data_IF_840676404266
#
_entry.id   IF_840676404266
#
_cell.length_a   1.000
_cell.length_b   1.000
_cell.length_c   1.000
_cell.angle_alpha   90.00
_cell.angle_beta   90.00
_cell.angle_gamma   90.00
#
_symmetry.space_group_name_H-M   'P 1'
#
loop_
_entity.id
_entity.type
_entity.pdbx_description
1 polymer ?
#
# COMPACT_ATOMS: atom_id res chain seq x y z
N UNK A 1 1.20 13.14 12.15
CA UNK A 1 1.85 12.19 10.71
C UNK A 1 3.58 12.49 9.87
N UNK A 2 4.10 11.93 10.72
CA UNK A 2 5.86 12.55 10.41
C UNK A 2 6.16 11.00 9.42
N UNK A 3 6.82 11.52 8.32
CA UNK A 3 7.03 10.70 6.83
C UNK A 3 8.70 10.84 6.91
N UNK A 4 9.66 10.31 6.48
CA UNK A 4 10.63 10.42 6.34
C UNK A 4 11.16 10.43 4.69
N UNK A 5 12.17 10.39 3.95
CA UNK A 5 12.26 11.11 2.73
C UNK A 5 12.73 9.64 2.14
N UNK A 6 11.98 8.71 1.36
CA UNK A 6 12.57 7.57 0.78
C UNK A 6 14.03 7.34 0.15
N UNK A 7 14.98 6.52 1.10
CA UNK A 7 16.34 6.08 0.74
C UNK A 7 16.41 5.74 -1.06
N UNK A 8 15.06 5.06 -1.61
CA UNK A 8 15.47 5.40 -3.07
C UNK A 8 14.18 4.61 -3.57
N UNK A 9 14.18 4.73 -4.93
CA UNK A 9 12.87 4.50 -5.88
C UNK A 9 12.35 3.12 -5.73
N UNK A 10 12.45 2.30 -4.61
CA UNK A 10 12.06 0.95 -4.82
C UNK A 10 11.89 1.09 -2.77
N UNK A 11 11.65 2.07 -2.16
CA UNK A 11 11.68 2.06 -0.66
C UNK A 11 10.53 2.43 -0.08
N UNK A 12 9.61 2.76 -0.95
CA UNK A 12 8.43 3.75 -0.42
C UNK A 12 7.28 2.98 0.13
N UNK A 13 7.31 1.78 0.34
CA UNK A 13 6.30 0.91 1.03
C UNK A 13 6.97 0.83 2.21
N UNK A 14 8.09 0.04 2.86
CA UNK A 14 8.62 0.21 3.66
C UNK A 14 8.89 1.99 4.79
N UNK A 15 8.97 2.68 3.79
CA UNK A 15 8.70 4.39 4.59
C UNK A 15 7.92 4.61 4.79
N UNK A 16 6.21 4.04 4.01
CA UNK A 16 4.92 4.55 4.35
C UNK A 16 5.07 4.05 5.83
N UNK A 17 5.34 2.54 6.40
CA UNK A 17 4.56 1.48 6.87
C UNK A 17 5.63 2.08 8.26
N UNK A 18 7.19 2.81 8.40
CA UNK A 18 7.65 3.56 9.09
C UNK A 18 7.12 4.47 9.73
N UNK A 19 6.75 5.42 8.81
CA UNK A 19 5.93 6.34 9.40
C UNK A 19 4.22 6.31 10.26
N UNK A 20 4.19 4.83 9.77
CA UNK A 20 2.97 4.15 10.56
C UNK A 20 2.92 3.79 12.11
N UNK A 21 4.41 3.22 11.83
CA UNK A 21 5.09 2.59 13.28
C UNK A 21 5.32 3.91 14.00
N UNK A 22 5.70 4.81 13.68
CA UNK A 22 5.91 6.60 14.31
C UNK A 22 4.97 6.72 14.59
N UNK A 23 3.74 6.64 13.95
CA UNK A 23 2.38 7.60 14.40
C UNK A 23 1.45 6.56 15.52
N UNK A 24 2.56 5.70 15.34
CA UNK A 24 1.67 4.65 16.86
C UNK A 24 2.49 4.39 18.22
N UNK A 25 3.45 5.35 17.94
CA UNK A 25 4.94 5.11 19.04
C UNK A 25 5.44 3.96 19.05
N UNK A 26 5.64 3.14 17.80
CA UNK A 26 6.54 2.04 17.77
C UNK A 26 7.86 2.36 16.86
N UNK A 27 8.64 2.40 17.85
CA UNK A 27 10.57 2.44 17.49
C UNK A 27 11.08 1.33 16.53
N UNK A 28 11.10 1.47 15.39
CA UNK A 28 12.24 0.68 14.27
C UNK A 28 13.12 1.75 13.87
N UNK A 29 14.22 1.60 13.65
CA UNK A 29 15.01 2.31 12.54
C UNK A 29 14.18 1.91 10.74
N UNK A 30 14.40 3.36 10.03
CA UNK A 30 13.95 3.04 8.71
C UNK A 30 14.99 1.93 7.76
N UNK A 31 16.18 2.27 8.39
CA UNK A 31 16.72 1.40 7.36
C UNK A 31 16.91 -0.53 8.18
N UNK A 32 16.59 -0.41 9.27
CA UNK A 32 16.17 -2.08 9.64
C UNK A 32 14.73 -2.78 8.67
N UNK A 33 13.96 -1.47 9.07
CA UNK A 33 12.76 -2.01 8.21
C UNK A 33 12.75 -2.27 6.83
N UNK A 34 13.45 -1.31 6.09
CA UNK A 34 13.89 -1.77 4.69
C UNK A 34 14.63 -2.63 4.39
N UNK A 35 15.65 -3.26 5.34
CA UNK A 35 16.13 -4.58 5.75
C UNK A 35 15.68 -6.10 5.89
N UNK A 36 14.39 -6.08 6.60
CA UNK A 36 13.28 -6.84 6.86
C UNK A 36 11.72 -7.33 6.20
N UNK A 37 11.97 -5.47 5.09
CA UNK A 37 10.50 -6.21 4.47
C UNK A 37 11.04 -6.44 3.00
N UNK A 38 10.52 -7.89 2.51
CA UNK A 38 11.12 -8.22 1.30
C UNK A 38 10.58 -7.68 -0.01
N UNK A 39 11.47 -7.49 -0.78
CA UNK A 39 11.46 -6.99 -2.60
C UNK A 39 11.20 -8.21 -3.33
N UNK A 40 10.09 -7.30 -4.38
CA UNK A 40 10.08 -8.22 -5.31
C UNK A 40 11.16 -7.84 -6.85
N UNK A 41 11.16 -8.87 -7.49
CA UNK A 41 12.46 -9.06 -8.71
C UNK A 41 12.33 -7.86 -9.36
N UNK A 42 11.16 -7.18 -9.69
CA UNK A 42 11.14 -5.93 -10.09
C UNK A 42 11.09 -4.71 -9.67
N UNK A 43 11.88 -5.02 -8.28
CA UNK A 43 12.05 -3.69 -7.29
C UNK A 43 10.34 -3.25 -6.46
N UNK A 44 10.80 -2.59 -5.55
CA UNK A 44 9.37 -2.10 -4.93
C UNK A 44 9.17 -3.87 -3.60
N UNK A 45 8.28 -3.50 -3.10
CA UNK A 45 7.35 -4.62 -2.45
C UNK A 45 5.94 -4.58 -2.46
N UNK A 46 6.04 -5.48 -2.01
CA UNK A 46 3.73 -5.65 -1.78
C UNK A 46 3.07 -5.35 -0.85
N UNK A 47 1.87 -4.54 -0.83
CA UNK A 47 0.90 -4.50 0.19
C UNK A 47 1.02 -5.51 1.56
N UNK A 48 0.61 -6.68 1.16
CA UNK A 48 0.88 -8.14 2.20
C UNK A 48 2.23 -8.29 2.67
N UNK A 49 3.43 -7.74 2.37
CA UNK A 49 4.77 -8.27 2.77
C UNK A 49 4.67 -7.00 3.90
N UNK A 50 4.27 -5.66 3.83
CA UNK A 50 4.09 -4.71 4.87
C UNK A 50 3.21 -5.35 5.98
N UNK A 51 1.92 -5.91 5.49
CA UNK A 51 1.17 -6.33 6.38
C UNK A 51 1.84 -7.76 7.14
N UNK A 52 2.46 -8.80 6.44
CA UNK A 52 2.90 -9.39 7.60
C UNK A 52 4.28 -9.28 8.45
N UNK A 53 4.79 -8.41 8.11
CA UNK A 53 5.87 -7.52 9.02
C UNK A 53 4.92 -6.74 10.51
N UNK A 54 3.80 -6.02 9.78
CA UNK A 54 3.09 -5.52 10.72
C UNK A 54 2.61 -6.23 11.51
N UNK A 55 2.09 -7.31 11.38
CA UNK A 55 1.59 -8.58 11.99
C UNK A 55 2.45 -9.62 13.15
N UNK A 56 3.89 -9.84 12.73
CA UNK A 56 4.85 -9.85 13.28
C UNK A 56 5.30 -9.63 14.19
N UNK A 57 4.73 -8.02 14.02
CA UNK A 57 5.41 -6.71 15.27
C UNK A 57 3.82 -6.86 16.11
N UNK A 58 2.91 -7.41 16.21
CA UNK A 58 2.08 -7.54 16.84
C UNK A 58 0.59 -6.46 16.65
N UNK A 59 0.36 -6.01 15.45
CA UNK A 59 -0.62 -5.31 14.91
C UNK A 59 -1.74 -6.57 14.52
N UNK A 60 -2.69 -6.09 14.31
CA UNK A 60 -3.62 -6.51 13.67
C UNK A 60 -4.01 -5.68 12.23
N UNK A 61 -3.72 -6.26 10.93
CA UNK A 61 -3.91 -5.77 9.92
C UNK A 61 -5.39 -6.19 9.07
N UNK A 62 -5.88 -5.30 8.27
CA UNK A 62 -6.59 -5.14 7.49
C UNK A 62 -6.55 -5.22 5.81
N UNK A 63 -6.74 -5.78 4.91
CA UNK A 63 -6.25 -5.13 3.47
C UNK A 63 -7.54 -5.26 3.09
N UNK A 64 -7.70 -4.44 2.38
CA UNK A 64 -8.65 -4.69 1.38
C UNK A 64 -8.09 -4.15 -0.21
N UNK A 65 -8.68 -5.63 -0.99
CA UNK A 65 -7.50 -5.82 -1.96
C UNK A 65 -8.78 -5.37 -3.48
N UNK A 66 -8.06 -4.96 -4.65
CA UNK A 66 -9.15 -4.57 -5.69
C UNK A 66 -8.06 -5.68 -6.63
N UNK A 67 -7.45 -6.61 -6.90
CA UNK A 67 -6.45 -6.66 -7.55
C UNK A 67 -6.56 -8.37 -8.24
N UNK A 68 -7.54 -7.73 -9.12
CA UNK A 68 -8.53 -8.74 -10.31
C UNK A 68 -7.80 -10.03 -10.74
N UNK A 69 -6.02 -10.08 -10.78
CA UNK A 69 -5.12 -11.15 -11.26
C UNK A 69 -4.87 -11.40 -10.02
N UNK A 70 -4.70 -11.27 -9.08
CA UNK A 70 -4.80 -12.16 -7.04
C UNK A 70 -6.00 -13.09 -6.88
N UNK A 71 -6.98 -12.33 -7.34
CA UNK A 71 -8.37 -12.33 -6.42
C UNK A 71 -9.39 -12.27 -7.47
N UNK A 72 -10.55 -13.74 -7.23
CA UNK A 72 -12.00 -13.40 -8.10
C UNK A 72 -12.96 -12.96 -6.99
N UNK A 73 -13.75 -12.02 -7.27
CA UNK A 73 -14.86 -11.50 -6.98
C UNK A 73 -15.52 -12.71 -6.09
N UNK A 74 -16.23 -13.36 -6.77
CA UNK A 74 -16.89 -14.79 -6.13
C UNK A 74 -16.27 -15.02 -4.68
N UNK A 75 -15.13 -15.01 -4.51
CA UNK A 75 -14.33 -14.95 -2.83
C UNK A 75 -14.43 -14.25 -2.12
N UNK A 76 -15.39 -12.95 -1.76
CA UNK A 76 -15.93 -11.92 -1.41
C UNK A 76 -16.67 -12.35 -0.05
N UNK A 77 -17.45 -13.80 -0.29
CA UNK A 77 -17.98 -14.39 0.89
C UNK A 77 -17.26 -15.75 1.76
N UNK A 78 -16.19 -16.33 0.87
CA UNK A 78 -15.23 -17.22 1.44
C UNK A 78 -14.91 -16.59 2.58
N UNK A 79 -14.14 -17.88 3.29
CA UNK A 79 -13.65 -18.17 4.81
C UNK A 79 -12.16 -17.95 4.21
N UNK A 80 -11.32 -17.01 5.34
CA UNK A 80 -10.12 -17.46 5.05
C UNK A 80 -8.78 -18.59 4.47
N UNK A 81 -9.48 -20.12 5.40
CA UNK A 81 -8.78 -20.94 5.09
C UNK A 81 -9.67 -21.31 3.34
N UNK A 82 -10.74 -21.30 2.87
CA UNK A 82 -11.24 -21.06 1.21
C UNK A 82 -10.08 -20.35 0.58
N UNK A 83 -10.43 -19.42 0.85
CA UNK A 83 -9.53 -18.10 0.20
C UNK A 83 -7.68 -18.74 0.27
N UNK A 84 -7.70 -19.25 0.73
CA UNK A 84 -6.13 -19.79 1.18
C UNK A 84 -5.86 -21.16 0.41
N UNK A 85 -6.72 -21.97 0.50
CA UNK A 85 -7.13 -23.25 -0.65
C UNK A 85 -6.59 -22.81 -2.04
N UNK A 86 -7.80 -21.62 -2.36
CA UNK A 86 -8.09 -20.83 -4.09
C UNK A 86 -6.59 -20.53 -4.49
N UNK A 87 -6.31 -19.89 -3.52
CA UNK A 87 -4.73 -19.10 -3.95
C UNK A 87 -3.63 -20.23 -4.30
N UNK A 88 -3.65 -20.85 -3.09
CA UNK A 88 -2.58 -22.36 -3.35
C UNK A 88 -2.96 -23.40 -4.36
N UNK A 89 -4.43 -23.36 -5.22
CA UNK A 89 -4.45 -23.92 -6.77
C UNK A 89 -4.34 -23.25 -7.35
N UNK A 90 -4.71 -21.75 -7.51
CA UNK A 90 -4.45 -20.64 -8.43
C UNK A 90 -2.81 -20.71 -8.85
N UNK A 91 -2.01 -20.64 -8.05
CA UNK A 91 -0.94 -20.95 -8.21
C UNK A 91 -0.07 -22.00 -8.91
N UNK A 92 -0.80 -23.27 -8.69
CA UNK A 92 -0.31 -24.39 -9.23
C UNK A 92 -1.01 -24.51 -10.67
N UNK A 93 -1.59 -23.63 -11.29
CA UNK A 93 -2.45 -23.33 -12.02
C UNK A 93 -2.28 -23.02 -13.43
N UNK A 94 -1.85 -21.36 -13.00
CA UNK A 94 -1.17 -20.31 -13.46
C UNK A 94 0.46 -20.13 -13.75
N UNK A 95 0.79 -19.92 -13.96
CA UNK A 95 2.33 -19.76 -14.65
C UNK A 95 2.62 -18.70 -14.93
N UNK A 96 1.35 -17.38 -15.49
CA UNK A 96 1.43 -16.84 -16.55
C UNK A 96 2.21 -15.54 -16.29
N UNK A 97 1.97 -15.19 -14.81
CA UNK A 97 2.36 -13.68 -13.83
C UNK A 97 3.63 -14.43 -12.69
N UNK A 98 4.89 -13.83 -12.86
CA UNK A 98 6.21 -14.11 -11.80
C UNK A 98 5.28 -13.38 -10.59
N UNK A 99 4.92 -12.50 -10.48
CA UNK A 99 4.28 -11.49 -9.10
C UNK A 99 3.31 -12.46 -8.80
N UNK A 100 2.30 -13.41 -9.24
CA UNK A 100 1.24 -14.42 -8.63
C UNK A 100 1.72 -15.19 -7.81
N UNK A 101 2.57 -15.56 -8.32
CA UNK A 101 3.66 -16.64 -7.14
C UNK A 101 4.29 -16.65 -5.92
N UNK A 102 4.45 -14.95 -6.25
CA UNK A 102 5.39 -14.35 -4.77
C UNK A 102 4.04 -13.43 -4.21
N UNK A 103 3.17 -12.95 -4.91
CA UNK A 103 1.94 -12.72 -4.05
C UNK A 103 1.12 -13.62 -3.49
N UNK A 104 1.03 -15.22 -3.90
CA UNK A 104 0.69 -16.13 -2.78
C UNK A 104 1.36 -16.17 -2.04
N UNK A 105 2.34 -15.92 -2.28
CA UNK A 105 3.48 -16.65 -0.88
C UNK A 105 2.60 -15.71 0.43
N UNK A 106 3.24 -14.21 -0.04
CA UNK A 106 2.85 -13.33 1.17
C UNK A 106 1.27 -13.13 1.30
N UNK A 107 0.46 -13.60 0.66
CA UNK A 107 -1.12 -13.71 1.64
C UNK A 107 -1.11 -14.91 1.85
N UNK A 108 -0.85 -16.34 1.60
CA UNK A 108 -1.12 -17.76 2.31
C UNK A 108 0.20 -17.04 3.94
N UNK A 109 1.26 -16.55 4.17
CA UNK A 109 1.73 -15.70 5.06
C UNK A 109 0.79 -14.84 6.45
N UNK A 110 0.19 -14.38 5.36
CA UNK A 110 -0.34 -12.99 6.27
C UNK A 110 -2.01 -13.88 6.93
N UNK A 111 -2.80 -14.56 5.83
CA UNK A 111 -3.89 -15.40 6.30
C UNK A 111 -3.71 -16.17 7.61
N UNK A 112 -2.27 -17.01 7.60
CA UNK A 112 -2.02 -17.63 8.67
C UNK A 112 -1.15 -16.80 9.79
N UNK A 113 -0.72 -15.96 9.43
CA UNK A 113 -1.02 -15.02 10.88
C UNK A 113 -2.25 -14.25 11.47
N UNK A 114 -3.58 -14.60 10.74
CA UNK A 114 -4.57 -13.86 11.26
C UNK A 114 -5.03 -12.40 10.79
N UNK A 115 -4.16 -12.24 9.45
CA UNK A 115 -4.41 -10.72 9.09
C UNK A 115 -5.59 -11.49 7.87
N UNK A 116 -6.83 -9.39 7.88
CA UNK A 116 -7.75 -9.65 7.40
C UNK A 116 -7.90 -9.22 5.97
N UNK A 117 -8.77 -10.40 5.58
CA UNK A 117 -8.72 -10.00 3.80
C UNK A 117 -10.06 -9.21 3.52
N UNK A 118 -10.37 -7.98 2.72
CA UNK A 118 -11.39 -7.27 2.05
C UNK A 118 -11.58 -6.90 0.93
N UNK A 119 -13.10 -7.69 0.56
CA UNK A 119 -13.49 -7.23 -0.63
C UNK A 119 -14.84 -6.19 -0.94
N UNK A 120 -14.53 -5.01 -0.14
CA UNK A 120 -15.93 -4.44 0.12
C UNK A 120 -15.62 -2.83 -1.53
N UNK A 121 -16.18 -2.37 -1.56
CA UNK A 121 -16.44 -1.41 -3.19
C UNK A 121 -15.72 -0.57 -2.52
N UNK A 122 -14.18 0.09 -3.27
CA UNK A 122 -13.60 1.27 -3.14
C UNK A 122 -14.16 2.44 -3.18
N UNK A 123 -14.79 2.88 -2.07
CA UNK A 123 -15.74 4.43 -2.00
C UNK A 123 -14.95 5.30 -0.93
N UNK A 124 -15.48 6.78 -1.57
CA UNK A 124 -15.29 7.68 -0.06
C UNK A 124 -15.22 7.33 0.91
N UNK A 125 -16.70 6.40 1.13
CA UNK A 125 -16.99 6.27 2.74
C UNK A 125 -16.06 5.27 3.16
N UNK A 126 -15.62 4.46 2.57
CA UNK A 126 -14.52 3.51 3.10
C UNK A 126 -13.43 4.29 3.77
N UNK A 127 -12.81 5.06 2.75
CA UNK A 127 -11.21 5.83 3.18
C UNK A 127 -12.14 6.99 4.47
N UNK A 128 -12.84 7.23 3.88
CA UNK A 128 -13.20 7.77 5.73
C UNK A 128 -13.98 7.57 6.54
N UNK A 129 -14.01 6.29 6.47
CA UNK A 129 -14.94 5.29 7.94
C UNK A 129 -12.96 5.29 8.54
N UNK A 130 -12.04 5.34 8.22
CA UNK A 130 -10.96 5.04 9.27
C UNK A 130 -10.40 6.15 8.97
N UNK A 131 -10.37 7.00 8.53
CA UNK A 131 -9.84 8.52 8.93
C UNK A 131 -10.25 9.46 9.37
N UNK A 132 -11.33 9.59 9.81
CA UNK A 132 -12.55 9.73 10.71
C UNK A 132 -12.40 9.29 12.27
N UNK A 133 -11.18 8.01 12.36
CA UNK A 133 -11.21 7.47 13.53
C UNK A 133 -9.51 7.24 14.09
N UNK A 134 -9.19 8.92 13.18
CA UNK A 134 -7.42 8.74 13.46
C UNK A 134 -6.56 7.34 13.07
N UNK A 135 -7.18 6.51 12.41
CA UNK A 135 -6.45 5.42 11.59
C UNK A 135 -5.78 6.05 10.29
N UNK A 136 -4.14 5.84 10.01
CA UNK A 136 -4.02 6.21 8.82
C UNK A 136 -4.33 4.90 7.92
N UNK A 137 -3.95 5.12 6.62
CA UNK A 137 -4.30 4.00 5.64
C UNK A 137 -2.97 4.14 5.00
N UNK A 138 -2.07 3.09 4.74
CA UNK A 138 -1.30 2.71 3.82
C UNK A 138 -1.50 1.96 2.42
N UNK A 139 -1.90 2.93 1.30
CA UNK A 139 -1.97 2.48 0.31
C UNK A 139 -1.05 2.49 -0.85
N UNK A 140 -1.30 1.55 -2.08
CA UNK A 140 -0.48 1.49 -3.21
C UNK A 140 -1.66 1.96 -3.96
N UNK A 141 -1.20 2.71 -5.44
CA UNK A 141 -1.61 3.42 -6.16
C UNK A 141 -1.08 3.42 -7.11
N UNK A 142 -1.26 3.80 -8.06
CA UNK A 142 -0.61 4.45 -9.46
C UNK A 142 -0.54 5.97 -9.04
N UNK A 143 1.05 6.03 -9.27
CA UNK A 143 2.19 7.37 -9.14
C UNK A 143 1.83 8.26 -10.43
N UNK A 144 2.09 7.85 -11.50
CA UNK A 144 1.41 8.31 -13.04
C UNK A 144 0.01 9.03 -12.64
N UNK A 145 -0.81 8.81 -12.32
CA UNK A 145 -2.23 9.01 -12.50
C UNK A 145 -2.75 9.73 -11.14
N UNK A 146 -1.71 9.55 -9.78
CA UNK A 146 -1.98 10.71 -8.65
C UNK A 146 -1.45 11.85 -9.36
N UNK A 147 -0.07 12.10 -9.56
CA UNK A 147 0.89 12.86 -9.68
C UNK A 147 0.44 13.81 -11.44
N UNK A 148 -0.43 13.21 -12.24
CA UNK A 148 -0.17 13.75 -13.33
C UNK A 148 0.64 13.85 -14.24
N UNK A 149 1.66 12.62 -13.74
CA UNK A 149 3.09 12.77 -14.87
C UNK A 149 2.76 11.54 -15.80
N UNK A 150 4.04 12.12 -16.64
CA UNK A 150 4.22 11.15 -17.91
C UNK A 150 4.38 9.58 -17.31
N UNK A 151 4.48 8.72 -17.77
CA UNK A 151 4.56 7.31 -17.99
C UNK A 151 6.49 7.31 -17.15
N UNK A 152 6.62 6.08 -16.97
CA UNK A 152 8.03 6.31 -16.62
C UNK A 152 8.78 5.11 -17.06
N UNK A 153 10.10 5.25 -17.21
CA UNK A 153 10.77 3.97 -17.72
C UNK A 153 12.41 4.04 -17.57
N UNK A 154 13.35 2.86 -17.18
CA UNK A 154 14.85 2.92 -16.29
C UNK A 154 15.42 2.94 -17.54
N UNK A 155 16.44 3.98 -17.88
CA UNK A 155 18.01 3.63 -18.89
C UNK A 155 19.13 3.95 -17.54
N UNK A 156 19.48 2.88 -17.76
CA UNK A 156 20.60 1.92 -16.94
C UNK A 156 20.26 2.32 -15.50
N UNK A 157 20.98 3.62 -14.71
CA UNK A 157 20.37 3.97 -13.16
C UNK A 157 19.56 5.24 -13.44
N UNK A 158 19.40 5.89 -14.30
CA UNK A 158 18.01 7.07 -14.69
C UNK A 158 16.47 6.70 -14.55
N UNK A 159 15.83 7.47 -14.03
CA UNK A 159 14.63 7.28 -14.37
C UNK A 159 14.24 8.40 -15.30
N UNK A 160 13.45 8.04 -16.51
CA UNK A 160 13.27 8.88 -17.18
C UNK A 160 11.65 8.85 -17.59
N UNK A 161 11.11 10.04 -17.54
CA UNK A 161 9.79 10.69 -18.05
C UNK A 161 9.51 10.59 -19.38
N UNK A 162 8.60 9.65 -20.17
CA UNK A 162 8.25 9.57 -20.97
C UNK A 162 6.93 9.43 -21.70
N UNK A 163 5.63 9.78 -22.11
CA UNK A 163 4.15 9.70 -22.19
C UNK A 163 4.22 8.62 -23.68
N UNK A 164 4.95 8.11 -24.17
CA UNK A 164 5.08 7.40 -25.22
C UNK A 164 5.90 6.03 -25.02
N UNK A 165 7.08 6.10 -24.19
CA UNK A 165 7.62 4.89 -24.04
C UNK A 165 7.80 3.94 -22.96
N UNK A 166 7.00 5.20 -22.07
CA UNK A 166 6.86 4.98 -20.15
C UNK A 166 6.23 3.99 -20.23
N UNK A 167 5.86 3.21 -18.95
CA UNK A 167 5.42 2.29 -18.33
C UNK A 167 4.51 3.34 -17.32
N UNK A 168 3.02 2.43 -16.71
CA UNK A 168 2.49 3.43 -15.23
C UNK A 168 3.32 3.06 -14.26
N UNK A 169 3.76 4.19 -13.13
CA UNK A 169 4.85 3.26 -11.93
C UNK A 169 3.62 3.23 -10.85
N UNK A 170 3.49 2.53 -9.88
CA UNK A 170 2.95 1.76 -8.81
C UNK A 170 3.85 2.59 -7.33
N UNK A 171 3.52 2.92 -6.23
CA UNK A 171 3.90 3.67 -5.76
C UNK A 171 2.78 3.76 -4.20
N UNK A 172 3.51 3.61 -2.97
CA UNK A 172 2.79 3.70 -1.69
C UNK A 172 3.18 5.42 -1.45
N UNK A 173 1.50 5.84 -0.33
CA UNK A 173 1.53 6.44 0.24
C UNK A 173 1.07 6.62 1.58
N UNK A 174 1.00 7.23 2.33
CA UNK A 174 -0.18 7.34 3.26
C UNK A 174 -1.17 8.30 3.40
N UNK A 175 -2.63 7.72 3.66
CA UNK A 175 -3.58 8.85 3.98
C UNK A 175 -3.87 8.94 5.57
N UNK A 176 -3.52 10.54 5.60
CA UNK A 176 -3.93 10.42 7.40
C UNK A 176 -4.73 11.53 7.90
N UNK A 177 -5.78 12.06 6.99
CA UNK A 177 -6.87 12.87 7.14
C UNK A 177 -7.47 13.29 6.12
N UNK A 178 -8.89 13.69 6.71
CA UNK A 178 -9.79 13.97 5.77
C UNK A 178 -10.45 15.43 5.87
N UNK A 179 -10.37 16.31 4.77
CA UNK A 179 -10.95 17.25 5.28
C UNK A 179 -12.68 17.41 4.13
N UNK A 180 -13.81 17.82 5.12
CA UNK A 180 -15.04 17.55 4.47
C UNK A 180 -15.05 19.05 3.38
N UNK A 181 -14.83 20.30 4.15
CA UNK A 181 -15.02 21.08 3.11
C UNK A 181 -14.68 21.10 1.70
N UNK A 182 -13.23 20.68 1.55
CA UNK A 182 -12.78 20.45 -0.31
C UNK A 182 -12.96 18.91 -0.75
N UNK A 183 -13.33 18.34 0.22
CA UNK A 183 -13.75 16.60 -0.36
C UNK A 183 -12.24 16.49 -0.35
N UNK A 184 -11.28 16.58 0.38
CA UNK A 184 -9.78 15.81 -0.04
C UNK A 184 -9.48 15.31 1.02
N UNK A 185 -8.12 14.46 0.75
CA UNK A 185 -7.22 13.31 1.58
C UNK A 185 -6.57 13.63 1.59
N UNK A 186 -5.82 14.17 3.22
CA UNK A 186 -4.28 14.54 3.38
C UNK A 186 -3.00 13.62 3.14
N UNK A 187 -2.06 13.46 2.63
CA UNK A 187 -1.10 12.46 1.85
C UNK A 187 0.35 12.76 2.56
N UNK A 188 0.29 11.93 3.04
CA UNK A 188 1.72 11.94 3.41
C UNK A 188 2.84 10.92 2.89
N UNK A 189 3.48 11.42 1.72
CA UNK A 189 3.84 11.01 0.77
C UNK A 189 5.93 10.65 0.98
N UNK A 190 6.26 9.56 0.79
CA UNK A 190 7.76 10.00 1.01
C UNK A 190 8.50 10.21 -0.01
N UNK A 191 8.66 10.10 -0.98
CA UNK A 191 8.69 10.84 -2.64
C UNK A 191 9.42 12.13 -2.25
N UNK A 192 10.25 12.50 -1.94
CA UNK A 192 11.02 13.80 -2.28
C UNK A 192 12.08 13.88 -3.38
N UNK A 193 12.22 15.09 -4.00
CA UNK A 193 10.99 16.37 -4.23
C UNK A 193 10.03 15.27 -4.83
N UNK A 194 8.76 16.06 -4.86
CA UNK A 194 7.85 14.89 -5.18
C UNK A 194 6.83 16.12 -6.52
N UNK A 195 6.30 15.32 -7.43
CA UNK A 195 5.61 15.88 -8.96
C UNK A 195 4.24 17.02 -8.17
N UNK A 196 3.56 16.48 -7.15
CA UNK A 196 2.29 17.29 -6.92
C UNK A 196 2.83 18.59 -6.37
N UNK A 197 4.17 18.68 -5.48
CA UNK A 197 4.40 19.67 -4.75
C UNK A 197 6.03 19.48 -3.90
N UNK A 198 6.39 20.76 -3.62
CA UNK A 198 7.66 20.76 -3.35
C UNK A 198 8.52 19.78 -2.12
N UNK A 199 7.16 19.06 -1.26
CA UNK A 199 6.88 19.13 0.21
C UNK A 199 6.59 17.15 0.18
N UNK A 200 6.45 16.61 1.44
CA UNK A 200 6.17 15.33 1.58
C UNK A 200 4.49 15.19 1.63
N UNK A 201 4.00 16.61 1.75
CA UNK A 201 2.41 16.86 2.11
C UNK A 201 1.84 17.52 1.54
N UNK A 202 0.64 16.97 0.91
CA UNK A 202 -0.42 17.63 -0.07
C UNK A 202 -1.61 16.80 0.50
N UNK A 203 -2.68 17.41 -0.40
CA UNK A 203 -3.83 17.53 -0.67
C UNK A 203 -4.95 16.69 -2.21
N UNK A 204 -5.56 15.58 -1.76
CA UNK A 204 -5.64 14.94 -3.09
C UNK A 204 -7.22 15.00 -2.88
N UNK A 205 -8.31 15.57 -4.09
CA UNK A 205 -9.55 15.14 -3.91
C UNK A 205 -9.64 13.63 -3.95
N UNK A 206 -10.77 13.47 -3.27
CA UNK A 206 -11.17 11.97 -2.82
C UNK A 206 -10.98 10.88 -3.97
N UNK A 207 -12.25 11.87 -5.11
CA UNK A 207 -12.36 11.06 -6.45
C UNK A 207 -11.27 10.62 -7.50
N UNK A 208 -10.31 11.72 -7.09
CA UNK A 208 -8.69 11.12 -7.64
C UNK A 208 -8.09 10.43 -6.94
N UNK A 209 -8.34 10.35 -5.94
CA UNK A 209 -7.35 9.50 -5.09
C UNK A 209 -8.37 7.40 -5.53
N UNK A 210 -9.39 7.82 -5.17
CA UNK A 210 -9.84 6.57 -5.89
C UNK A 210 -9.94 5.75 -7.21
N UNK A 211 -9.77 6.80 -8.23
CA UNK A 211 -9.39 6.00 -9.46
C UNK A 211 -7.46 6.12 -9.60
N UNK A 212 -6.87 6.61 -8.17
CA UNK A 212 -5.94 6.44 -8.67
C UNK A 212 -5.35 4.92 -8.10
N UNK A 213 -6.11 4.37 -6.45
CA UNK A 213 -5.87 3.38 -6.02
C UNK A 213 -6.30 2.12 -6.79
N UNK A 214 -7.57 2.25 -7.98
CA UNK A 214 -7.80 1.47 -8.54
C UNK A 214 -7.37 1.00 -10.37
N UNK A 215 -6.38 2.50 -10.07
CA UNK A 215 -5.10 2.06 -11.41
C UNK A 215 -3.83 1.57 -11.12
N UNK A 216 -3.73 1.63 -9.64
CA UNK A 216 -2.76 0.67 -9.09
C UNK A 216 -3.02 -0.70 -9.23
N UNK A 217 -4.05 -1.54 -9.49
CA UNK A 217 -4.03 -2.63 -9.76
C UNK A 217 -3.03 -3.14 -11.32
N UNK A 218 -2.85 -2.16 -11.90
CA UNK A 218 -1.76 -2.48 -12.75
C UNK A 218 -0.33 -2.97 -12.66
N UNK A 219 -0.32 -2.31 -11.31
CA UNK A 219 1.27 -2.55 -11.08
C UNK A 219 1.34 -3.26 -9.86
N UNK A 220 0.07 -3.77 -9.62
CA UNK A 220 -0.46 -4.86 -8.53
C UNK A 220 0.07 -4.37 -7.09
N UNK A 221 -0.39 -2.79 -7.07
CA UNK A 221 -0.59 -1.54 -5.90
C UNK A 221 -1.79 -1.67 -5.04
N UNK A 222 -3.37 -1.86 -6.16
CA UNK A 222 -4.42 -1.20 -5.68
C UNK A 222 -4.84 -1.95 -4.63
N UNK A 223 -4.16 -1.64 -3.36
CA UNK A 223 -4.91 -2.17 -2.08
C UNK A 223 -4.68 -1.15 -0.94
N UNK A 224 -5.58 -1.29 0.16
CA UNK A 224 -5.70 -0.35 1.28
C UNK A 224 -5.46 -1.38 2.63
N UNK A 225 -3.93 -1.17 3.27
CA UNK A 225 -3.61 -1.57 4.18
C UNK A 225 -3.96 -1.03 5.17
N UNK A 226 -4.82 -1.11 6.63
CA UNK A 226 -4.95 -0.58 7.98
C UNK A 226 -4.16 -0.84 9.03
N UNK A 227 -3.52 -0.71 9.99
CA UNK A 227 -3.19 -1.71 10.78
C UNK A 227 -3.76 -0.76 12.30
N UNK A 228 -3.86 -1.83 13.41
CA UNK A 228 -4.16 -1.39 14.37
C UNK A 228 -2.76 -1.94 15.62
N UNK A 229 -2.39 -1.57 16.15
CA UNK A 229 -2.06 -2.05 17.70
C UNK A 229 -3.06 -2.81 18.06
N UNK A 230 -2.43 -3.99 18.57
CA UNK A 230 -2.90 -4.99 19.54
C UNK A 230 -3.59 -4.68 20.20
N UNK A 231 -2.76 -4.00 21.32
CA UNK A 231 -2.50 -3.17 22.66
C UNK A 231 -2.65 -1.86 22.25
N UNK A 232 -3.79 -0.85 23.14
CA UNK A 232 -3.61 0.97 22.98
C UNK A 232 -2.01 1.02 23.64
N UNK A 233 -1.13 1.50 22.81
CA UNK A 233 -0.19 1.80 23.32
C UNK A 233 -0.29 3.66 23.77
N UNK A 234 -0.42 3.80 25.12
CA UNK A 234 -0.73 4.83 25.62
C UNK A 234 0.17 5.89 24.78
N UNK A 235 -0.51 7.12 24.32
CA UNK A 235 -0.02 8.50 23.43
C UNK A 235 0.65 9.03 24.81
N UNK A 236 2.08 9.19 24.73
CA UNK A 236 2.46 10.06 25.60
C UNK A 236 1.64 11.59 24.98
N UNK A 237 1.29 12.25 25.93
CA UNK A 237 0.44 13.32 25.88
C UNK A 237 2.03 14.22 26.18
N UNK A 238 2.13 14.95 25.23
CA UNK A 238 3.20 15.91 25.60
C UNK A 238 2.80 17.37 25.69
#
# INVERSE_FOLDING_TARGET
MDILPQPDNTTCGPTCLHAIYRYFDDEISLEQLVSEVPQIASGGTLAVYLAVHALRRGYRATIYSYNLQIFDPTWAVARSEEIAGKLKLQASCKKVYPELGVSTQGYLEFLELGGELRFEVLSAALVRRYLKRSLPILSGLSATYLYNSAREYSQGKDLIFDDILGTPMGHFVVLFGYDKADRSVLVADPLLPNPVNSGQYYRVNILRLVCAIMLGTLTFDGDLLILKPAVKRKRRVI
#
